data_IF_435791232978
#
_entry.id   IF_435791232978
#
_cell.length_a   1.000
_cell.length_b   1.000
_cell.length_c   1.000
_cell.angle_alpha   90.00
_cell.angle_beta   90.00
_cell.angle_gamma   90.00
#
_symmetry.space_group_name_H-M   'P 1'
#
loop_
_entity.id
_entity.type
_entity.pdbx_description
1 polymer ?
#
# COMPACT_ATOMS: atom_id res chain seq x y z
N UNK A 1 51.52 14.64 -44.65
CA UNK A 1 51.15 14.37 -43.03
C UNK A 1 49.59 14.11 -43.47
N UNK A 2 48.79 13.41 -42.86
CA UNK A 2 47.46 13.55 -43.05
C UNK A 2 46.78 13.77 -41.52
N UNK A 3 46.00 14.66 -41.55
CA UNK A 3 45.59 15.15 -40.14
C UNK A 3 44.08 14.46 -40.21
N UNK A 4 43.63 13.86 -39.20
CA UNK A 4 42.54 13.19 -38.70
C UNK A 4 42.03 13.77 -38.15
N UNK A 5 40.79 14.48 -38.32
CA UNK A 5 39.67 14.94 -37.49
C UNK A 5 39.17 13.62 -36.93
N UNK A 6 39.29 13.50 -35.40
CA UNK A 6 38.54 12.43 -35.00
C UNK A 6 36.77 12.97 -34.85
N UNK A 7 35.83 13.10 -35.79
CA UNK A 7 34.59 13.22 -35.44
C UNK A 7 33.76 12.08 -34.41
N UNK A 8 33.71 12.75 -33.24
CA UNK A 8 32.96 12.12 -32.59
C UNK A 8 31.42 12.05 -32.83
N UNK A 9 31.33 11.03 -33.92
CA UNK A 9 30.28 10.86 -34.97
C UNK A 9 29.42 9.25 -33.66
N UNK A 10 28.24 9.59 -33.11
CA UNK A 10 27.16 8.74 -32.59
C UNK A 10 27.75 7.17 -32.35
N UNK A 11 27.50 7.08 -31.02
CA UNK A 11 26.97 5.77 -30.76
C UNK A 11 25.69 5.47 -30.25
N UNK A 12 24.48 6.38 -31.06
CA UNK A 12 23.40 5.34 -30.41
C UNK A 12 23.08 4.16 -31.01
N UNK A 13 23.00 3.05 -30.01
CA UNK A 13 22.52 1.48 -30.31
C UNK A 13 23.07 0.49 -28.90
N UNK A 14 21.54 0.65 -28.09
CA UNK A 14 21.75 0.04 -27.05
C UNK A 14 19.85 -0.69 -27.06
N UNK A 15 19.67 -0.60 -28.00
CA UNK A 15 17.99 -1.35 -27.70
C UNK A 15 18.18 -3.22 -27.62
N UNK A 16 18.53 -2.56 -26.11
CA UNK A 16 18.69 -4.51 -26.11
C UNK A 16 16.73 -4.47 -24.85
N UNK A 17 15.91 -4.82 -25.43
CA UNK A 17 14.94 -5.68 -24.98
C UNK A 17 15.66 -7.21 -23.73
N UNK A 18 15.74 -6.83 -22.89
CA UNK A 18 16.50 -8.23 -22.08
C UNK A 18 16.16 -8.12 -21.03
N UNK A 19 14.85 -8.47 -20.00
CA UNK A 19 15.61 -8.52 -18.48
C UNK A 19 14.74 -7.39 -17.44
N UNK A 20 13.66 -7.63 -17.24
CA UNK A 20 13.05 -6.94 -15.97
C UNK A 20 14.13 -7.29 -14.75
N UNK A 21 14.61 -5.59 -14.20
CA UNK A 21 15.71 -5.82 -13.05
C UNK A 21 15.41 -4.03 -12.80
N UNK A 22 15.56 -4.18 -11.70
CA UNK A 22 15.84 -3.31 -10.66
C UNK A 22 17.08 -1.76 -11.08
N UNK A 23 16.68 -0.72 -11.18
CA UNK A 23 18.12 -0.01 -11.66
C UNK A 23 19.25 -0.25 -11.02
N UNK A 24 20.21 -0.20 -11.60
CA UNK A 24 21.34 0.31 -10.97
C UNK A 24 21.85 1.72 -10.64
N UNK A 25 21.30 2.48 -10.62
CA UNK A 25 21.58 4.40 -10.83
C UNK A 25 21.78 4.19 -9.29
N UNK A 26 22.70 5.15 -9.28
CA UNK A 26 23.65 5.49 -7.83
C UNK A 26 22.50 6.08 -6.62
N UNK A 27 22.66 5.95 -5.83
CA UNK A 27 21.37 5.97 -4.39
C UNK A 27 21.57 7.23 -3.57
N UNK A 28 21.33 8.59 -3.38
CA UNK A 28 22.10 9.29 -2.35
C UNK A 28 21.91 9.37 -1.03
N UNK A 29 23.03 9.61 -0.43
CA UNK A 29 22.79 8.34 1.34
C UNK A 29 21.64 9.37 2.12
N UNK A 30 21.13 10.50 1.74
CA UNK A 30 19.72 11.16 2.62
C UNK A 30 18.67 10.50 2.37
N UNK A 31 18.08 10.30 0.88
CA UNK A 31 17.45 9.09 0.31
C UNK A 31 17.51 7.60 0.93
N UNK A 32 18.64 6.95 1.11
CA UNK A 32 19.02 5.68 1.40
C UNK A 32 18.64 5.50 2.69
N UNK A 33 19.59 6.22 3.66
CA UNK A 33 18.93 6.87 5.18
C UNK A 33 17.44 6.40 5.68
N UNK A 34 16.73 7.73 4.95
CA UNK A 34 15.08 7.49 4.79
C UNK A 34 14.39 6.24 4.97
N UNK A 35 15.00 5.65 3.84
CA UNK A 35 14.48 4.26 3.66
C UNK A 35 14.76 3.29 4.43
N UNK A 36 15.73 3.48 4.94
CA UNK A 36 16.61 2.26 5.91
C UNK A 36 16.16 2.53 7.19
N UNK A 37 15.99 3.70 7.55
CA UNK A 37 15.23 3.90 9.23
C UNK A 37 13.49 3.70 8.86
N UNK A 38 13.10 4.21 8.16
CA UNK A 38 11.52 3.55 7.53
C UNK A 38 11.37 2.50 7.86
N UNK A 39 12.29 1.48 7.45
CA UNK A 39 12.04 -0.46 7.51
C UNK A 39 11.84 -0.64 8.77
N UNK A 40 13.03 0.12 9.32
CA UNK A 40 13.88 -0.61 10.77
C UNK A 40 12.50 -0.25 11.80
N UNK A 41 11.35 0.66 11.67
CA UNK A 41 10.58 1.19 12.30
C UNK A 41 9.26 0.05 12.04
N UNK A 42 9.28 -0.87 11.05
CA UNK A 42 8.13 -1.45 11.04
C UNK A 42 8.52 -3.27 11.35
N UNK A 43 7.65 -3.09 12.15
CA UNK A 43 7.53 -4.70 12.81
C UNK A 43 6.26 -5.79 11.84
N UNK A 44 7.14 -6.78 11.59
CA UNK A 44 6.32 -7.78 11.31
C UNK A 44 6.23 -8.03 9.50
N UNK A 45 5.60 -9.16 9.14
CA UNK A 45 5.84 -9.15 7.03
C UNK A 45 7.06 -9.64 7.10
N UNK A 46 7.30 -11.29 7.81
CA UNK A 46 8.02 -12.00 6.67
C UNK A 46 7.80 -12.83 5.66
N UNK A 47 6.45 -13.12 5.87
CA UNK A 47 5.57 -14.06 4.97
C UNK A 47 6.11 -13.33 3.42
N UNK A 48 6.87 -14.43 2.34
CA UNK A 48 6.84 -13.95 1.10
C UNK A 48 5.92 -13.68 0.69
N UNK A 49 5.39 -12.75 -0.30
CA UNK A 49 4.51 -12.31 -1.38
C UNK A 49 4.57 -13.33 -2.71
N UNK A 50 3.41 -13.38 -3.64
CA UNK A 50 3.58 -14.89 -4.31
C UNK A 50 3.62 -13.44 -5.55
N UNK A 51 4.86 -13.29 -6.66
CA UNK A 51 5.29 -13.14 -7.33
C UNK A 51 4.16 -13.35 -8.48
N UNK A 52 3.99 -12.03 -8.94
CA UNK A 52 2.71 -11.22 -10.42
C UNK A 52 3.69 -10.83 -11.02
N UNK A 53 3.47 -11.66 -12.28
CA UNK A 53 4.35 -10.61 -13.16
C UNK A 53 3.88 -9.43 -13.86
N UNK A 54 2.18 -9.05 -13.94
CA UNK A 54 1.65 -7.90 -13.99
C UNK A 54 2.11 -6.70 -13.54
N UNK A 55 2.08 -6.98 -11.71
CA UNK A 55 2.86 -5.94 -11.07
C UNK A 55 4.35 -5.92 -11.01
N UNK A 56 5.03 -6.92 -10.90
CA UNK A 56 6.10 -6.67 -11.42
C UNK A 56 6.75 -5.71 -12.50
N UNK A 57 6.07 -6.13 -13.59
CA UNK A 57 6.48 -5.26 -14.47
C UNK A 57 6.08 -3.75 -14.39
N UNK A 58 4.98 -3.89 -13.95
CA UNK A 58 4.35 -2.00 -13.69
C UNK A 58 5.36 -1.18 -12.76
N UNK A 59 6.18 -2.38 -11.62
CA UNK A 59 6.59 -1.55 -10.77
C UNK A 59 8.33 -1.39 -11.39
N UNK A 60 8.67 -2.04 -12.36
CA UNK A 60 10.06 -1.79 -13.23
C UNK A 60 9.59 -0.88 -14.17
N UNK A 61 8.36 -0.73 -14.73
CA UNK A 61 7.99 0.71 -15.52
C UNK A 61 7.91 1.69 -14.87
N UNK A 62 7.76 1.99 -13.21
CA UNK A 62 7.91 3.15 -12.44
C UNK A 62 9.48 3.56 -12.30
N UNK A 63 9.95 2.24 -12.04
CA UNK A 63 11.01 2.64 -11.83
C UNK A 63 11.94 3.08 -12.85
N UNK A 64 11.89 2.31 -13.97
CA UNK A 64 12.43 3.05 -15.44
C UNK A 64 12.06 4.43 -15.82
N UNK A 65 11.10 4.87 -15.64
CA UNK A 65 10.80 6.37 -15.42
C UNK A 65 9.25 6.10 -16.73
N UNK A 66 9.21 5.14 -17.51
CA UNK A 66 8.19 4.94 -18.22
C UNK A 66 6.54 5.37 -17.77
N UNK A 67 6.41 4.67 -16.72
CA UNK A 67 5.15 5.29 -16.24
C UNK A 67 4.70 5.97 -14.84
N UNK A 68 3.88 6.28 -14.10
CA UNK A 68 4.10 7.09 -13.18
C UNK A 68 3.52 6.23 -11.98
N UNK A 69 3.62 6.26 -10.89
CA UNK A 69 2.99 5.66 -9.84
C UNK A 69 1.29 5.58 -10.07
N UNK A 70 0.47 6.81 -10.40
CA UNK A 70 -0.58 7.27 -10.68
C UNK A 70 -0.69 6.46 -12.33
N UNK A 71 -0.04 6.38 -12.96
CA UNK A 71 -1.00 6.41 -14.16
C UNK A 71 -0.71 4.62 -13.75
N UNK A 72 0.02 3.83 -13.31
CA UNK A 72 -0.18 2.65 -12.82
C UNK A 72 -1.45 2.01 -12.03
N UNK A 73 -1.66 2.84 -10.90
CA UNK A 73 -2.80 2.97 -10.51
C UNK A 73 -4.19 3.22 -10.88
N UNK A 74 -4.07 4.18 -11.93
CA UNK A 74 -4.82 4.17 -12.55
C UNK A 74 -5.62 3.32 -14.21
N UNK A 75 -4.47 2.29 -14.23
CA UNK A 75 -4.94 0.78 -14.67
C UNK A 75 -5.97 -0.02 -14.23
N UNK A 76 -6.10 0.44 -13.02
CA UNK A 76 -7.30 -0.29 -12.10
C UNK A 76 -8.57 0.50 -11.85
N UNK A 77 -9.66 -0.34 -12.63
CA UNK A 77 -10.70 0.45 -12.70
C UNK A 77 -11.67 0.14 -11.29
N UNK A 78 -11.64 -1.43 -11.05
CA UNK A 78 -12.72 -1.61 -10.27
C UNK A 78 -12.06 -1.16 -8.84
N UNK A 79 -12.81 -1.46 -7.71
CA UNK A 79 -12.29 -1.94 -6.10
C UNK A 79 -12.00 -2.99 -5.81
N UNK A 80 -11.89 -4.31 -6.97
CA UNK A 80 -11.10 -4.96 -6.94
C UNK A 80 -10.04 -5.62 -7.11
N UNK A 81 -10.31 -5.31 -8.04
CA UNK A 81 -8.93 -4.66 -8.61
C UNK A 81 -7.63 -4.32 -7.77
N UNK A 82 -7.85 -3.17 -7.80
CA UNK A 82 -7.62 -2.27 -6.22
C UNK A 82 -7.37 -2.87 -4.97
N UNK A 83 -7.94 -3.82 -4.75
CA UNK A 83 -7.91 -4.61 -3.84
C UNK A 83 -7.13 -5.16 -3.49
N UNK A 84 -6.81 -6.54 -4.60
CA UNK A 84 -6.04 -7.31 -5.24
C UNK A 84 -4.43 -6.95 -5.57
N UNK A 85 -4.06 -5.70 -6.03
CA UNK A 85 -3.01 -5.08 -5.99
C UNK A 85 -2.81 -4.25 -4.61
N UNK A 86 -3.18 -4.00 -3.79
CA UNK A 86 -3.24 -3.25 -2.56
C UNK A 86 -2.33 -4.82 -2.01
N UNK A 87 -3.11 -5.44 -1.52
CA UNK A 87 -3.01 -6.49 -0.86
C UNK A 87 -1.14 -7.11 -1.31
N UNK A 88 -1.12 -7.07 -2.88
CA UNK A 88 -0.02 -7.84 -3.51
C UNK A 88 0.80 -6.64 -2.62
N UNK A 89 1.01 -5.59 -3.25
CA UNK A 89 1.56 -4.34 -2.73
C UNK A 89 2.33 -4.71 -1.04
N UNK A 90 1.05 -4.42 -0.63
CA UNK A 90 1.43 -4.65 0.87
C UNK A 90 2.61 -5.93 1.20
N UNK A 91 2.37 -6.64 0.68
CA UNK A 91 3.03 -8.38 1.12
C UNK A 91 4.66 -8.09 0.28
N UNK A 92 4.32 -7.57 -0.74
CA UNK A 92 5.89 -7.31 -1.12
C UNK A 92 6.72 -5.85 -0.44
N UNK A 93 6.29 -4.88 -0.10
CA UNK A 93 6.67 -3.97 0.59
C UNK A 93 7.09 -4.47 2.51
N UNK A 94 6.30 -5.61 2.65
CA UNK A 94 6.82 -6.20 3.88
C UNK A 94 8.25 -6.93 3.93
N UNK A 95 7.77 -7.86 2.59
CA UNK A 95 9.23 -8.60 2.29
C UNK A 95 10.10 -7.72 1.38
N UNK A 96 10.13 -6.75 0.97
CA UNK A 96 11.31 -5.83 0.67
C UNK A 96 11.80 -5.38 2.11
N UNK A 97 11.19 -4.75 2.73
CA UNK A 97 11.37 -4.16 4.22
C UNK A 97 11.96 -4.76 4.75
N UNK A 98 11.80 -6.23 5.25
CA UNK A 98 12.49 -7.30 5.41
C UNK A 98 13.77 -7.84 5.14
N UNK A 99 14.08 -7.65 3.92
CA UNK A 99 15.51 -7.20 3.05
C UNK A 99 16.11 -6.25 3.98
N UNK A 100 15.85 -5.20 4.12
CA UNK A 100 16.13 -3.79 4.28
C UNK A 100 17.01 -4.03 5.91
N UNK A 101 15.84 -4.73 6.11
CA UNK A 101 16.30 -5.16 8.23
C UNK A 101 16.98 -5.44 8.08
N UNK A 102 17.42 -6.53 7.57
CA UNK A 102 18.63 -7.33 7.54
C UNK A 102 19.80 -7.13 7.46
N UNK A 103 19.91 -5.51 6.95
CA UNK A 103 20.98 -4.89 6.22
C UNK A 103 21.57 -4.34 7.78
N UNK A 104 23.10 -3.87 7.85
CA UNK A 104 23.63 -3.77 8.91
C UNK A 104 23.53 -2.15 9.42
N UNK A 105 23.46 -1.58 8.13
CA UNK A 105 23.24 0.44 7.95
C UNK A 105 22.45 0.62 6.55
N UNK A 106 22.18 1.98 6.74
CA UNK A 106 21.92 2.58 5.60
C UNK A 106 22.70 2.83 4.43
N UNK A 107 24.45 2.71 4.78
CA UNK A 107 24.98 2.58 3.50
C UNK A 107 24.95 1.36 2.96
N UNK A 108 25.04 0.17 3.16
CA UNK A 108 24.92 -0.58 2.71
C UNK A 108 23.77 -1.12 1.89
N UNK A 109 22.02 -0.23 1.90
CA UNK A 109 21.18 0.09 1.42
C UNK A 109 21.93 0.96 0.29
N UNK A 110 22.60 2.05 0.55
CA UNK A 110 23.07 2.89 -0.60
C UNK A 110 24.13 1.83 -1.26
N UNK A 111 24.69 0.83 -1.43
CA UNK A 111 25.30 0.06 -2.15
C UNK A 111 24.51 -0.81 -2.49
N UNK A 112 23.59 -1.21 -2.59
CA UNK A 112 22.19 -2.02 -3.08
C UNK A 112 21.26 -1.36 -4.00
N UNK A 113 21.46 -0.84 -5.27
CA UNK A 113 20.84 0.48 -5.77
C UNK A 113 19.38 -0.68 -6.08
N UNK A 114 19.73 -1.52 -6.47
CA UNK A 114 18.61 -2.48 -7.15
C UNK A 114 17.61 -2.62 -5.56
N UNK A 115 17.75 -2.97 -4.36
CA UNK A 115 17.36 -3.34 -3.12
C UNK A 115 15.99 -1.76 -3.17
N UNK A 116 17.41 -0.71 -3.40
CA UNK A 116 16.63 0.79 -2.76
C UNK A 116 15.59 0.68 -4.08
N UNK A 117 15.72 1.05 -5.11
CA UNK A 117 14.89 1.01 -6.26
C UNK A 117 13.75 0.19 -6.03
N UNK A 118 13.64 -1.19 -5.68
CA UNK A 118 12.53 -1.95 -5.63
C UNK A 118 11.72 -1.55 -4.17
N UNK A 119 12.16 -0.80 -3.29
CA UNK A 119 11.58 -0.33 -2.07
C UNK A 119 10.86 0.82 -2.62
N UNK A 120 11.49 1.78 -3.36
CA UNK A 120 10.89 3.38 -3.66
C UNK A 120 9.56 2.79 -4.94
N UNK A 121 9.79 1.77 -5.84
CA UNK A 121 8.54 1.77 -6.67
C UNK A 121 7.64 1.07 -6.17
N UNK A 122 7.93 0.37 -5.44
CA UNK A 122 6.92 -1.13 -4.36
C UNK A 122 6.06 0.46 -3.36
N UNK A 123 6.70 1.33 -2.54
CA UNK A 123 5.94 2.75 -2.01
C UNK A 123 5.87 3.52 -2.49
N UNK A 124 5.88 4.03 -3.71
CA UNK A 124 5.25 4.83 -4.38
C UNK A 124 3.82 4.23 -5.19
N UNK A 125 3.92 3.04 -6.30
CA UNK A 125 2.41 1.95 -6.26
C UNK A 125 1.77 2.10 -5.12
N UNK A 126 2.55 1.97 -3.75
CA UNK A 126 1.26 1.38 -2.83
C UNK A 126 0.46 3.18 -2.31
N UNK A 127 1.13 3.99 -2.40
CA UNK A 127 0.76 5.06 -2.08
C UNK A 127 -0.38 5.59 -3.27
N UNK A 128 -0.02 5.64 -4.39
CA UNK A 128 -0.88 5.86 -5.74
C UNK A 128 -2.27 4.64 -5.53
N UNK A 129 -1.85 3.48 -5.30
CA UNK A 129 -2.69 2.69 -5.23
C UNK A 129 -4.10 2.72 -3.80
N UNK A 130 -3.28 3.16 -3.20
CA UNK A 130 -4.06 3.55 -2.07
C UNK A 130 -5.15 4.76 -1.92
N UNK A 131 -4.46 5.92 -2.74
CA UNK A 131 -5.00 7.27 -2.91
C UNK A 131 -6.49 7.01 -4.06
N UNK A 132 -6.13 5.84 -5.42
CA UNK A 132 -6.75 5.57 -5.86
C UNK A 132 -8.07 4.71 -5.30
N UNK A 133 -7.20 4.09 -4.71
CA UNK A 133 -8.74 3.33 -3.87
C UNK A 133 -9.52 3.71 -3.07
N UNK A 134 -8.87 4.85 -2.05
CA UNK A 134 -9.99 5.51 -1.58
C UNK A 134 -10.87 6.24 -2.28
N UNK A 135 -10.63 6.91 -3.91
CA UNK A 135 -11.72 7.77 -4.56
C UNK A 135 -12.45 6.61 -5.71
N UNK A 136 -12.55 5.78 -5.34
CA UNK A 136 -13.20 4.51 -5.86
C UNK A 136 -14.03 4.06 -4.68
N UNK A 137 -15.59 4.06 -5.04
CA UNK A 137 -16.39 3.39 -4.43
C UNK A 137 -16.20 2.30 -3.63
N UNK A 138 -15.96 2.24 -2.47
CA UNK A 138 -16.23 0.48 -2.20
C UNK A 138 -16.78 -0.50 -3.13
N UNK A 139 -16.40 -1.76 -3.18
CA UNK A 139 -17.42 -2.61 -3.36
C UNK A 139 -18.67 -2.65 -2.34
N UNK A 140 -19.64 -2.54 -2.69
CA UNK A 140 -21.04 -2.59 -1.51
C UNK A 140 -21.02 -3.68 -1.36
N UNK A 141 -19.92 -4.34 -0.20
CA UNK A 141 -20.16 -5.11 0.56
C UNK A 141 -21.70 -5.67 0.34
N UNK A 142 -21.96 -6.33 -0.34
CA UNK A 142 -23.60 -6.96 -0.21
C UNK A 142 -23.25 -6.89 1.31
N UNK A 143 -24.85 -6.29 2.12
CA UNK A 143 -24.71 -6.77 3.10
C UNK A 143 -25.63 -7.68 3.23
N UNK A 144 -24.55 -8.92 3.50
CA UNK A 144 -24.68 -9.94 4.46
C UNK A 144 -24.45 -8.91 5.55
N UNK A 145 -25.58 -8.25 6.21
CA UNK A 145 -25.93 -8.37 7.32
C UNK A 145 -25.73 -9.80 7.62
N UNK A 146 -24.78 -10.29 8.33
CA UNK A 146 -24.83 -11.96 8.26
C UNK A 146 -25.85 -11.42 9.90
N UNK A 147 -26.89 -12.12 9.37
CA UNK A 147 -28.15 -11.98 10.34
C UNK A 147 -27.67 -12.70 11.74
N UNK A 148 -26.59 -12.18 12.51
CA UNK A 148 -26.39 -12.82 13.71
C UNK A 148 -26.52 -11.99 14.58
N UNK A 149 -27.36 -10.49 14.12
CA UNK A 149 -27.99 -9.67 14.87
C UNK A 149 -29.74 -9.91 14.99
N UNK A 150 -30.01 -10.57 13.78
CA UNK A 150 -31.39 -10.94 13.73
C UNK A 150 -32.01 -12.42 14.88
N UNK A 151 -30.70 -13.20 14.83
CA UNK A 151 -30.92 -13.90 15.75
C UNK A 151 -30.62 -13.88 17.41
N UNK A 152 -29.62 -12.80 17.55
CA UNK A 152 -29.42 -12.43 19.27
C UNK A 152 -31.09 -11.35 19.69
N UNK A 153 -31.57 -10.94 18.74
CA UNK A 153 -32.81 -10.03 19.02
C UNK A 153 -33.83 -10.74 19.22
N UNK A 154 -34.06 -12.25 18.60
CA UNK A 154 -35.46 -13.26 18.73
C UNK A 154 -35.71 -13.43 20.50
N UNK A 155 -34.95 -13.22 21.42
CA UNK A 155 -35.49 -14.09 22.78
C UNK A 155 -35.39 -12.60 23.56
N UNK A 156 -35.19 -11.35 22.88
CA UNK A 156 -35.53 -9.90 23.98
C UNK A 156 -37.05 -9.61 23.90
N UNK A 157 -37.84 -10.95 25.37
CA UNK A 157 -38.75 -10.31 25.58
C UNK A 157 -39.50 -9.34 25.93
N UNK A 158 -40.60 -8.82 25.29
CA UNK A 158 -41.40 -7.27 25.21
C UNK A 158 -40.91 -7.06 26.94
N UNK A 159 -40.88 -7.91 27.83
CA UNK A 159 -40.66 -7.40 29.30
C UNK A 159 -39.60 -7.01 29.72
N UNK A 160 -38.53 -7.56 29.04
CA UNK A 160 -36.62 -6.72 29.30
C UNK A 160 -36.97 -5.45 28.69
N UNK A 161 -37.41 -5.40 27.54
CA UNK A 161 -37.69 -4.30 26.72
C UNK A 161 -38.24 -3.02 27.67
N UNK A 162 -39.69 -3.46 28.13
CA UNK A 162 -39.99 -2.10 29.74
C UNK A 162 -39.05 -2.02 30.09
N UNK A 163 -38.52 -2.99 31.08
CA UNK A 163 -37.86 -2.61 32.26
C UNK A 163 -36.75 -2.32 31.89
N UNK A 164 -36.27 -2.07 31.01
CA UNK A 164 -34.83 -1.45 30.45
C UNK A 164 -34.81 0.07 29.99
N UNK A 165 -36.19 0.39 29.41
CA UNK A 165 -36.40 1.68 28.67
C UNK A 165 -37.07 2.11 29.88
N UNK A 166 -37.67 1.76 31.28
CA UNK A 166 -37.99 2.09 32.23
C UNK A 166 -37.00 2.50 33.00
N UNK A 167 -35.75 1.37 33.21
CA UNK A 167 -34.79 2.28 34.29
C UNK A 167 -33.41 2.96 33.67
N UNK A 168 -33.66 3.06 32.12
CA UNK A 168 -32.74 4.10 31.69
C UNK A 168 -33.62 5.58 31.20
N UNK A 169 -34.79 5.69 31.55
CA UNK A 169 -35.59 6.91 31.83
C UNK A 169 -35.65 7.13 33.39
N UNK A 170 -35.87 6.37 33.59
CA UNK A 170 -35.83 6.63 35.34
C UNK A 170 -34.54 7.17 35.88
N UNK A 171 -33.19 6.54 35.57
CA UNK A 171 -31.82 6.85 35.80
C UNK A 171 -31.71 8.13 34.87
N UNK A 172 -32.12 8.17 33.87
CA UNK A 172 -32.03 9.88 33.08
C UNK A 172 -32.32 10.96 33.98
N UNK A 173 -33.78 10.75 34.84
CA UNK A 173 -34.65 11.75 35.17
C UNK A 173 -33.70 11.56 37.21
N UNK A 174 -33.59 10.84 37.39
CA UNK A 174 -32.27 10.92 38.47
C UNK A 174 -31.33 11.61 38.56
N UNK A 175 -30.37 11.60 36.91
CA UNK A 175 -28.98 12.15 37.18
C UNK A 175 -29.32 12.81 36.38
N UNK A 176 -30.33 13.67 35.56
CA UNK A 176 -30.25 15.06 34.92
C UNK A 176 -31.15 15.74 35.52
N UNK A 177 -31.64 15.26 36.35
CA UNK A 177 -33.01 15.91 36.97
C UNK A 177 -34.35 16.29 35.90
N UNK A 178 -35.59 15.89 35.99
CA UNK A 178 -36.89 15.80 35.32
C UNK A 178 -37.12 17.23 34.72
N UNK A 179 -36.74 18.13 33.76
CA UNK A 179 -36.86 18.95 33.17
C UNK A 179 -38.21 18.54 32.37
N UNK A 180 -39.58 18.64 33.62
CA UNK A 180 -40.53 18.07 33.10
C UNK A 180 -40.86 19.08 31.92
N UNK A 181 -41.44 18.93 30.71
CA UNK A 181 -42.19 20.12 29.35
C UNK A 181 -42.94 20.08 30.48
N UNK A 182 -43.13 21.81 30.55
CA UNK A 182 -44.43 22.53 30.44
C UNK A 182 -44.52 22.94 28.99
#
# INVERSE_FOLDING_TARGET
MRYRAQIFGGRGGGSGRGGGGWSDSEVGATPAKFMYNGAKRKTGGEDGYVKNSKYENGLHDIDGGKTTAEQFANQFKTREELDKVHNYLVDKNASVNAKIRQLKSADELRKNPKLYHEAKATREASNAVNDRRSKVAPVKAEKTVRKADDEYTSSRTSTYDRWYKRNRDNFAAYYFGSKGKK
#
